data_IF_658289125632
#
_entry.id   IF_658289125632
#
_cell.length_a   1.000
_cell.length_b   1.000
_cell.length_c   1.000
_cell.angle_alpha   90.00
_cell.angle_beta   90.00
_cell.angle_gamma   90.00
#
_symmetry.space_group_name_H-M   'P 1'
#
loop_
_entity.id
_entity.type
_entity.pdbx_description
1 polymer ?
#
# COMPACT_ATOMS: atom_id res chain seq x y z
N UNK A 1 10.36 -5.97 15.41
CA UNK A 1 10.41 -7.43 16.42
C UNK A 1 10.20 -8.69 15.57
N UNK A 2 10.02 -9.54 16.20
CA UNK A 2 10.19 -10.75 15.31
C UNK A 2 9.08 -11.36 16.61
N UNK A 3 8.08 -12.19 15.78
CA UNK A 3 7.41 -13.51 16.94
C UNK A 3 7.50 -14.68 16.37
N UNK A 4 6.91 -15.35 16.81
CA UNK A 4 6.13 -17.15 16.69
C UNK A 4 4.74 -17.28 16.92
N UNK A 5 4.50 -17.98 16.27
CA UNK A 5 2.98 -18.78 16.50
C UNK A 5 2.82 -19.99 16.57
N UNK A 6 2.02 -20.28 17.61
CA UNK A 6 1.55 -21.76 17.79
C UNK A 6 2.01 -22.80 17.08
N UNK A 7 1.55 -22.30 15.03
CA UNK A 7 1.64 -23.45 14.21
C UNK A 7 2.91 -23.46 13.93
N UNK A 8 4.04 -22.51 14.15
CA UNK A 8 5.28 -22.79 13.90
C UNK A 8 6.18 -21.74 12.96
N UNK A 9 4.92 -21.23 12.59
CA UNK A 9 5.02 -19.78 11.65
C UNK A 9 5.96 -18.77 12.56
N UNK A 10 7.25 -17.95 12.14
CA UNK A 10 8.01 -17.17 12.42
C UNK A 10 7.47 -15.80 11.71
N UNK A 11 7.46 -14.89 12.41
CA UNK A 11 6.57 -13.32 11.43
C UNK A 11 7.70 -12.27 12.22
N UNK A 12 8.13 -11.18 11.25
CA UNK A 12 8.60 -10.24 11.98
C UNK A 12 7.49 -8.76 11.27
N UNK A 13 7.32 -7.66 12.61
CA UNK A 13 6.77 -6.59 12.78
C UNK A 13 7.53 -5.35 12.83
N UNK A 14 7.56 -4.63 11.32
CA UNK A 14 8.62 -3.66 11.43
C UNK A 14 7.75 -2.01 11.76
N UNK A 15 8.33 -0.88 11.92
CA UNK A 15 7.73 0.07 11.83
C UNK A 15 8.31 0.68 10.27
N UNK A 16 6.93 1.65 9.89
CA UNK A 16 7.38 1.88 8.90
C UNK A 16 6.95 3.27 8.88
N UNK A 17 7.65 4.89 8.23
CA UNK A 17 7.21 6.14 8.04
C UNK A 17 5.95 6.40 7.09
N UNK A 18 5.27 7.25 7.17
CA UNK A 18 4.24 7.48 6.23
C UNK A 18 4.25 7.55 5.38
N UNK A 19 5.78 8.11 4.37
CA UNK A 19 5.54 8.05 3.32
C UNK A 19 5.39 6.66 2.30
N UNK A 20 6.41 5.78 3.15
CA UNK A 20 6.68 4.37 2.43
C UNK A 20 5.74 3.50 3.45
N UNK A 21 4.79 3.47 4.15
CA UNK A 21 3.46 2.89 4.48
C UNK A 21 2.56 3.16 3.34
N UNK A 22 2.33 4.57 3.15
CA UNK A 22 1.37 5.44 1.92
C UNK A 22 1.74 4.52 0.27
N UNK A 23 3.26 4.57 0.05
CA UNK A 23 3.68 3.48 -1.09
C UNK A 23 3.37 1.93 -0.46
N UNK A 24 3.70 1.11 -0.06
CA UNK A 24 3.17 -0.48 -0.07
C UNK A 24 1.70 -0.30 0.34
N UNK A 25 1.09 0.82 0.79
CA UNK A 25 -0.61 0.48 0.83
C UNK A 25 -1.37 0.36 -0.53
N UNK A 26 -0.93 1.29 -1.38
CA UNK A 26 -0.74 1.79 -2.55
C UNK A 26 -0.76 0.28 -3.74
N UNK A 27 0.67 -0.01 -3.82
CA UNK A 27 0.98 -1.43 -4.07
C UNK A 27 0.05 -2.56 -4.05
N UNK A 28 0.02 -2.65 -2.34
CA UNK A 28 -1.24 -3.45 -2.43
C UNK A 28 -2.45 -3.31 -2.82
N UNK A 29 -3.10 -2.49 -3.18
CA UNK A 29 -4.42 -1.64 -3.68
C UNK A 29 -4.20 -2.23 -5.51
N UNK A 30 -2.75 -1.66 -5.79
CA UNK A 30 -3.01 -1.92 -7.17
C UNK A 30 -2.63 -3.94 -7.38
N UNK A 31 -1.99 -4.37 -6.47
CA UNK A 31 -1.98 -5.97 -6.98
C UNK A 31 -3.36 -6.25 -6.79
N UNK A 32 -4.19 -6.04 -5.67
CA UNK A 32 -5.47 -6.55 -5.79
C UNK A 32 -6.98 -6.16 -6.68
N UNK A 33 -6.14 -4.80 -7.34
CA UNK A 33 -7.23 -4.83 -8.18
C UNK A 33 -6.79 -5.82 -9.81
N UNK A 34 -5.29 -6.08 -9.91
CA UNK A 34 -5.00 -6.40 -11.26
C UNK A 34 -4.62 -7.90 -11.12
N UNK A 35 -4.48 -8.28 -10.22
CA UNK A 35 -4.31 -10.01 -10.18
C UNK A 35 -5.46 -10.46 -9.20
N UNK A 36 -6.13 -11.77 -9.82
CA UNK A 36 -6.88 -12.25 -9.57
C UNK A 36 -6.89 -13.15 -8.50
N UNK A 37 -7.69 -13.29 -7.46
CA UNK A 37 -7.41 -14.19 -6.10
C UNK A 37 -7.51 -15.15 -6.25
N UNK A 38 -7.00 -16.55 -5.50
CA UNK A 38 -7.22 -17.85 -5.09
C UNK A 38 -8.26 -17.87 -4.73
N UNK A 39 -9.30 -18.70 -5.55
CA UNK A 39 -10.56 -18.95 -5.12
C UNK A 39 -11.61 -17.88 -4.77
N UNK A 40 -11.33 -16.75 -5.29
CA UNK A 40 -12.10 -15.60 -5.34
C UNK A 40 -12.21 -14.60 -3.94
N UNK A 41 -11.31 -15.03 -3.04
CA UNK A 41 -11.27 -14.67 -1.82
C UNK A 41 -10.49 -13.50 -1.56
N UNK A 42 -11.67 -12.14 -1.03
CA UNK A 42 -10.85 -11.10 -0.95
C UNK A 42 -9.74 -10.62 0.22
N UNK A 43 -8.74 -10.42 -0.12
CA UNK A 43 -7.33 -10.04 0.52
C UNK A 43 -7.72 -9.35 1.88
N UNK A 44 -8.49 -7.98 1.63
CA UNK A 44 -9.43 -7.18 2.48
C UNK A 44 -9.72 -7.86 3.74
N UNK A 45 -10.62 -8.93 3.01
CA UNK A 45 -11.53 -9.67 4.10
C UNK A 45 -10.88 -10.33 4.67
N UNK A 46 -10.00 -11.11 4.51
CA UNK A 46 -9.04 -12.03 5.25
C UNK A 46 -8.21 -11.69 6.18
N UNK A 47 -7.78 -10.40 6.02
CA UNK A 47 -6.76 -9.63 6.80
C UNK A 47 -7.70 -8.86 7.46
N UNK A 48 -9.23 -8.61 7.20
CA UNK A 48 -9.85 -7.80 8.44
C UNK A 48 -9.65 -8.63 9.74
N UNK A 49 -10.00 -7.67 10.87
CA UNK A 49 -10.30 -8.08 11.93
C UNK A 49 -11.14 -8.49 12.37
N UNK A 50 -11.54 -9.70 13.03
CA UNK A 50 -12.46 -10.71 12.94
C UNK A 50 -12.65 -11.07 14.43
N UNK A 51 -13.44 -10.30 14.88
CA UNK A 51 -14.07 -10.09 16.81
C UNK A 51 -15.44 -10.66 17.10
N UNK A 52 -15.45 -11.81 16.92
CA UNK A 52 -16.88 -12.39 17.56
C UNK A 52 -17.91 -12.18 16.62
N UNK A 53 -18.77 -10.86 16.50
CA UNK A 53 -19.84 -10.52 16.13
C UNK A 53 -19.73 -9.58 14.74
N UNK A 54 -18.37 -9.02 15.10
CA UNK A 54 -17.68 -7.79 14.06
C UNK A 54 -16.73 -7.94 13.40
N UNK A 55 -16.56 -7.37 12.22
CA UNK A 55 -15.75 -7.14 11.42
C UNK A 55 -15.07 -6.16 11.04
N UNK A 56 -14.06 -6.13 11.47
CA UNK A 56 -13.26 -4.36 11.28
C UNK A 56 -12.30 -4.58 10.29
N UNK A 57 -12.32 -3.73 9.43
CA UNK A 57 -11.11 -3.27 8.39
C UNK A 57 -9.42 -3.17 8.53
N UNK A 58 -8.78 -4.03 8.40
CA UNK A 58 -7.33 -3.73 8.68
C UNK A 58 -7.10 -2.03 8.41
N UNK A 59 -6.09 -1.51 9.40
CA UNK A 59 -5.73 -0.23 9.36
C UNK A 59 -4.19 -0.55 9.72
N UNK A 60 -3.80 0.74 9.32
CA UNK A 60 -2.10 1.02 9.51
C UNK A 60 -1.40 -0.28 9.56
N UNK A 61 -1.29 -0.83 8.99
CA UNK A 61 -1.41 -2.01 8.50
C UNK A 61 -0.78 -2.37 7.08
N UNK A 62 0.59 -2.96 6.53
CA UNK A 62 0.99 -3.31 5.51
C UNK A 62 1.14 -4.94 5.22
N UNK A 63 0.79 -5.89 4.84
CA UNK A 63 1.08 -7.15 5.04
C UNK A 63 1.98 -7.52 3.55
N UNK A 64 3.39 -7.92 4.10
CA UNK A 64 4.53 -8.39 3.62
C UNK A 64 4.41 -9.34 2.64
N UNK A 65 3.80 -10.17 3.28
CA UNK A 65 3.70 -11.74 2.41
C UNK A 65 3.04 -11.11 0.70
N UNK A 66 1.64 -10.27 1.13
CA UNK A 66 1.23 -8.97 -0.70
C UNK A 66 2.13 -8.78 -1.56
N UNK A 67 2.91 -7.61 -0.86
CA UNK A 67 3.97 -6.77 -1.54
C UNK A 67 5.28 -7.64 -1.82
N UNK A 68 5.65 -8.47 -1.32
CA UNK A 68 6.64 -9.81 -1.79
C UNK A 68 6.24 -10.21 -3.01
N UNK A 69 4.71 -10.67 -3.39
CA UNK A 69 4.62 -11.51 -4.77
C UNK A 69 4.34 -10.45 -5.83
N UNK A 70 5.07 -9.08 -5.38
CA UNK A 70 5.28 -8.15 -6.80
C UNK A 70 6.41 -9.02 -7.53
N UNK A 71 7.41 -9.08 -6.48
CA UNK A 71 8.54 -10.13 -7.09
C UNK A 71 8.55 -11.23 -8.11
N UNK A 72 7.54 -11.82 -7.77
CA UNK A 72 7.17 -13.41 -8.60
C UNK A 72 6.53 -12.73 -9.73
N UNK A 73 5.53 -11.84 -10.35
CA UNK A 73 5.09 -11.30 -10.95
C UNK A 73 5.41 -11.36 -12.19
N UNK A 74 4.99 -11.78 -13.50
CA UNK A 74 5.97 -11.30 -15.09
C UNK A 74 5.54 -10.20 -15.08
N UNK A 75 6.45 -9.98 -15.79
CA UNK A 75 7.07 -8.26 -16.66
C UNK A 75 5.31 -7.39 -16.56
N UNK A 76 4.76 -8.45 -17.43
CA UNK A 76 3.60 -7.50 -18.12
C UNK A 76 2.28 -7.04 -16.94
N UNK A 77 2.48 -8.23 -15.92
CA UNK A 77 1.70 -8.43 -14.63
C UNK A 77 2.06 -6.74 -13.52
N UNK A 78 3.30 -6.28 -13.73
CA UNK A 78 4.43 -5.52 -13.11
C UNK A 78 3.76 -4.63 -13.63
N UNK A 79 3.73 -4.08 -15.26
CA UNK A 79 3.52 -2.82 -15.75
C UNK A 79 2.21 -2.37 -15.41
N UNK A 80 1.04 -3.32 -15.45
CA UNK A 80 -0.11 -3.30 -14.97
C UNK A 80 -0.40 -2.82 -13.59
N UNK A 81 0.32 -3.69 -12.58
CA UNK A 81 0.15 -2.83 -11.48
C UNK A 81 1.10 -1.42 -11.12
N UNK A 82 1.89 -0.98 -11.98
CA UNK A 82 2.49 -0.18 -11.65
C UNK A 82 1.85 0.82 -12.26
N UNK A 83 0.92 0.55 -13.93
CA UNK A 83 0.11 1.67 -13.95
C UNK A 83 -1.05 2.22 -13.28
N UNK A 84 -1.62 0.62 -12.26
CA UNK A 84 -2.53 1.04 -11.55
C UNK A 84 -2.32 2.20 -10.32
N UNK A 85 -1.12 2.04 -9.64
CA UNK A 85 -0.09 2.95 -8.89
C UNK A 85 -0.50 4.11 -8.88
N UNK A 86 0.53 4.27 -10.27
CA UNK A 86 0.30 5.72 -10.71
C UNK A 86 -1.44 6.35 -11.49
N UNK A 87 -2.04 5.72 -11.59
CA UNK A 87 -3.53 6.09 -12.18
C UNK A 87 -4.27 6.49 -10.63
N UNK A 88 -4.10 5.66 -9.23
CA UNK A 88 -3.97 5.71 -7.93
C UNK A 88 -3.34 6.88 -7.09
N UNK A 89 -2.21 7.31 -7.60
CA UNK A 89 -1.49 8.44 -6.98
C UNK A 89 -1.18 8.52 -6.09
N UNK A 90 -2.22 7.48 -4.88
CA UNK A 90 -2.07 7.60 -2.89
C UNK A 90 -0.99 7.07 -2.57
N UNK A 91 0.55 7.48 -3.01
CA UNK A 91 1.84 7.02 -2.97
C UNK A 91 2.54 8.13 -2.56
N UNK A 92 2.43 9.40 -3.80
CA UNK A 92 2.80 10.40 -3.15
C UNK A 92 1.88 11.44 -1.92
N UNK A 93 2.58 11.03 -0.42
CA UNK A 93 2.21 12.01 0.47
C UNK A 93 3.05 13.01 1.00
N UNK A 94 2.31 14.47 0.38
CA UNK A 94 2.67 15.53 1.05
C UNK A 94 2.70 15.72 2.08
N UNK A 95 4.10 16.10 2.94
CA UNK A 95 4.48 16.26 3.84
C UNK A 95 3.33 17.01 4.81
N UNK A 96 3.32 18.66 4.21
CA UNK A 96 2.31 19.50 4.59
C UNK A 96 0.69 19.26 5.42
N UNK A 97 0.32 17.73 4.96
CA UNK A 97 -1.22 17.87 4.89
C UNK A 97 -1.22 17.31 6.85
N UNK A 98 -0.02 16.71 7.93
CA UNK A 98 0.01 16.26 9.01
C UNK A 98 -0.20 17.75 9.93
N UNK A 99 -0.36 18.54 9.49
CA UNK A 99 -0.37 20.17 10.01
C UNK A 99 -1.44 20.68 10.21
N UNK A 100 -2.57 20.43 9.28
CA UNK A 100 -4.15 20.97 9.42
C UNK A 100 -5.24 20.32 9.92
N UNK A 101 -4.76 19.36 11.19
CA UNK A 101 -5.69 18.60 11.79
C UNK A 101 -6.74 19.66 13.23
N UNK A 102 -6.32 21.11 13.19
CA UNK A 102 -6.68 21.62 13.32
C UNK A 102 -6.91 23.16 13.23
N UNK A 103 -8.05 23.38 12.35
CA UNK A 103 -8.83 25.01 12.03
C UNK A 103 -10.50 24.62 11.58
N UNK A 104 -11.30 24.68 12.04
CA UNK A 104 -12.71 24.68 11.10
C UNK A 104 -12.92 25.43 9.97
N UNK A 105 -13.60 25.16 8.59
CA UNK A 105 -14.74 25.86 7.99
C UNK A 105 -14.65 26.68 7.50
N UNK A 106 -14.49 26.81 6.13
CA UNK A 106 -15.39 27.59 5.13
C UNK A 106 -14.64 27.32 3.50
N UNK A 107 -15.54 27.44 3.19
CA UNK A 107 -15.05 27.72 1.27
C UNK A 107 -13.93 28.12 0.39
N UNK A 108 -13.82 27.30 -0.35
CA UNK A 108 -13.83 27.63 -2.01
C UNK A 108 -13.16 26.28 -2.82
N UNK A 109 -14.24 26.43 -3.75
CA UNK A 109 -14.04 25.38 -5.10
C UNK A 109 -13.22 25.79 -6.05
N UNK A 110 -12.18 25.91 -5.68
CA UNK A 110 -11.51 26.97 -7.14
C UNK A 110 -9.44 26.50 -7.38
N UNK A 111 -9.18 25.85 -6.58
CA UNK A 111 -7.65 25.90 -6.30
C UNK A 111 -7.42 24.73 -7.86
N UNK A 112 -8.24 23.55 -7.99
CA UNK A 112 -7.60 22.38 -8.48
C UNK A 112 -7.52 21.84 -10.11
N UNK A 113 -6.79 23.59 -10.62
CA UNK A 113 -6.39 23.36 -11.96
C UNK A 113 -4.92 23.72 -12.31
N UNK A 114 -4.21 23.85 -11.11
CA UNK A 114 -2.45 24.67 -11.36
C UNK A 114 -1.57 23.31 -11.29
N UNK A 115 -1.28 22.33 -10.82
CA UNK A 115 -0.33 21.05 -10.16
C UNK A 115 -0.10 20.14 -11.32
N UNK A 116 -0.66 19.88 -12.11
CA UNK A 116 -1.02 18.87 -13.18
C UNK A 116 0.26 18.34 -14.32
N UNK A 117 0.78 19.11 -14.02
CA UNK A 117 2.44 18.88 -14.95
C UNK A 117 3.51 18.46 -14.10
N UNK A 118 4.05 17.76 -13.49
CA UNK A 118 4.91 17.28 -13.29
C UNK A 118 4.60 15.98 -12.12
N UNK A 119 3.74 15.56 -12.06
CA UNK A 119 3.90 14.35 -11.42
C UNK A 119 5.06 12.78 -12.03
N UNK A 120 6.35 12.53 -10.94
CA UNK A 120 7.07 11.85 -11.50
C UNK A 120 6.35 10.47 -11.62
N UNK A 121 5.81 9.87 -12.74
CA UNK A 121 5.23 8.40 -13.18
C UNK A 121 6.36 7.27 -12.53
N UNK A 122 5.75 6.42 -11.81
CA UNK A 122 6.29 5.49 -10.86
C UNK A 122 7.18 4.84 -11.89
N UNK A 123 8.24 4.20 -12.54
CA UNK A 123 8.96 3.04 -13.10
C UNK A 123 8.77 1.67 -12.53
N UNK A 124 8.56 0.51 -13.28
CA UNK A 124 8.63 -1.11 -12.66
C UNK A 124 10.07 -1.08 -12.12
N UNK A 125 11.16 -0.10 -12.18
CA UNK A 125 12.86 -0.40 -11.36
C UNK A 125 12.72 0.45 -9.96
N UNK A 126 11.85 1.23 -10.17
CA UNK A 126 11.54 2.20 -8.78
C UNK A 126 10.63 1.57 -7.74
N UNK A 127 9.60 0.58 -8.77
CA UNK A 127 8.72 -0.45 -7.51
C UNK A 127 9.93 -1.39 -6.75
N UNK A 128 10.69 -2.27 -7.84
CA UNK A 128 11.62 -3.52 -7.86
C UNK A 128 12.39 -3.33 -6.83
N UNK A 129 12.84 -1.77 -6.67
CA UNK A 129 14.13 -1.51 -5.89
C UNK A 129 13.37 -1.61 -4.31
N UNK A 130 12.22 -0.69 -4.44
CA UNK A 130 11.70 -0.68 -3.02
C UNK A 130 11.19 -1.97 -2.41
N UNK A 131 10.49 -2.84 -3.43
CA UNK A 131 10.41 -4.10 -2.80
C UNK A 131 11.47 -4.76 -2.38
N UNK A 132 12.45 -5.06 -3.18
CA UNK A 132 14.13 -5.46 -2.60
C UNK A 132 14.70 -4.96 -1.38
N UNK A 133 14.62 -3.79 -1.00
CA UNK A 133 14.63 -2.96 -0.09
C UNK A 133 14.00 -3.66 1.37
N UNK A 134 12.89 -3.92 1.09
CA UNK A 134 12.05 -4.22 2.31
C UNK A 134 12.24 -5.41 2.43
N UNK A 135 12.44 -6.43 1.48
CA UNK A 135 12.95 -7.57 1.49
C UNK A 135 14.16 -7.98 2.41
N UNK A 136 15.13 -7.58 2.06
CA UNK A 136 16.04 -7.73 2.83
C UNK A 136 16.03 -7.36 4.84
N UNK A 137 15.43 -6.82 5.14
CA UNK A 137 14.46 -6.87 6.68
C UNK A 137 14.63 -8.24 7.31
N UNK A 138 14.30 -8.67 6.94
CA UNK A 138 13.97 -9.90 7.84
C UNK A 138 15.02 -11.61 7.28
#
# INVERSE_FOLDING_TARGET
>A
TLFGTVEGSLGVILGLDGRTAAFFITLERAIAKTIQPVGGFSHQLYRSCQAELRVHPAHGFVDGDLVETFLDLDRRTMEAVVAEMNRDGGWEVDDFANSRSDENNDSSKDTDRINLEERSELSIDDVLAMVEEMTMLH
#
